data_IF_781430441840
#
_entry.id   IF_781430441840
#
_cell.length_a   1.000
_cell.length_b   1.000
_cell.length_c   1.000
_cell.angle_alpha   90.00
_cell.angle_beta   90.00
_cell.angle_gamma   90.00
#
_symmetry.space_group_name_H-M   'P 1'
#
loop_
_entity.id
_entity.type
_entity.pdbx_description
1 polymer ?
#
# COMPACT_ATOMS: atom_id res chain seq x y z
N UNK A 1 50.85 -3.01 18.44
CA UNK A 1 51.45 -1.18 18.07
C UNK A 1 49.88 -1.02 18.37
N UNK A 2 49.37 -0.08 19.57
CA UNK A 2 47.76 -0.11 19.59
C UNK A 2 47.16 0.96 18.63
N UNK A 3 46.00 0.62 17.92
CA UNK A 3 45.50 1.83 17.05
C UNK A 3 45.39 2.89 18.26
N UNK A 4 46.12 4.04 17.57
CA UNK A 4 45.69 5.27 18.48
C UNK A 4 44.11 5.52 18.16
N UNK A 5 43.77 6.08 19.25
CA UNK A 5 41.87 5.57 19.08
C UNK A 5 41.84 7.34 18.79
N UNK A 6 41.18 7.35 17.08
CA UNK A 6 40.93 8.15 16.39
C UNK A 6 40.36 9.35 17.45
N UNK A 7 40.10 9.50 18.23
CA UNK A 7 39.48 10.47 19.37
C UNK A 7 41.00 11.45 19.85
N UNK A 8 41.98 11.24 20.00
CA UNK A 8 43.28 11.40 20.43
C UNK A 8 44.13 11.88 19.17
N UNK A 9 43.95 11.54 18.08
CA UNK A 9 44.73 11.92 16.41
C UNK A 9 44.31 13.58 16.57
N UNK A 10 45.51 14.27 16.05
CA UNK A 10 44.96 15.41 15.91
C UNK A 10 44.36 15.75 14.51
N UNK A 11 44.68 14.56 13.54
CA UNK A 11 43.97 14.81 11.82
C UNK A 11 42.96 13.93 11.50
N UNK A 12 41.62 14.22 11.71
CA UNK A 12 40.58 13.49 11.42
C UNK A 12 40.08 13.60 9.82
N UNK A 13 40.41 12.46 9.55
CA UNK A 13 40.19 11.91 8.05
C UNK A 13 38.54 11.52 7.67
N UNK A 14 37.53 11.89 8.96
CA UNK A 14 36.22 11.63 8.97
C UNK A 14 35.58 12.19 7.24
N UNK A 15 34.64 12.04 7.05
CA UNK A 15 33.81 12.87 5.84
C UNK A 15 33.21 13.97 6.42
N UNK A 16 33.09 14.76 5.41
CA UNK A 16 32.51 16.00 6.08
C UNK A 16 31.08 16.05 6.07
N UNK A 17 30.41 16.71 6.61
CA UNK A 17 28.66 16.44 7.24
C UNK A 17 28.21 18.17 6.84
N UNK A 18 27.01 18.08 6.82
CA UNK A 18 26.50 19.03 6.24
C UNK A 18 26.52 20.56 7.28
N UNK A 19 27.52 20.67 8.59
CA UNK A 19 27.29 21.42 9.37
C UNK A 19 29.16 21.33 9.53
N UNK A 20 30.04 20.90 9.01
CA UNK A 20 31.26 21.44 9.27
C UNK A 20 31.93 21.36 7.87
N UNK A 21 31.44 22.47 6.57
CA UNK A 21 32.21 23.19 5.72
C UNK A 21 31.56 24.85 6.27
N UNK A 22 32.48 25.50 5.33
CA UNK A 22 32.31 27.19 5.79
C UNK A 22 30.99 27.27 4.53
N UNK A 23 31.16 28.82 4.54
CA UNK A 23 29.64 29.37 3.76
C UNK A 23 29.31 28.50 2.15
N UNK A 24 30.64 28.51 1.67
CA UNK A 24 30.35 27.98 0.31
C UNK A 24 30.51 26.45 0.19
N UNK A 25 30.02 26.01 1.20
CA UNK A 25 30.35 24.10 1.69
C UNK A 25 28.45 23.66 1.33
N UNK A 26 28.34 23.42 0.11
CA UNK A 26 26.74 22.88 0.58
C UNK A 26 26.66 21.56 -0.16
N UNK A 27 26.25 21.05 1.04
CA UNK A 27 25.92 19.72 0.85
C UNK A 27 25.17 18.95 1.35
N UNK A 28 23.69 18.45 0.56
CA UNK A 28 22.20 17.75 0.08
C UNK A 28 21.82 16.80 1.59
N UNK A 29 21.22 16.37 1.60
CA UNK A 29 20.70 14.96 2.65
C UNK A 29 19.72 14.20 1.75
N UNK A 30 20.02 13.89 0.79
CA UNK A 30 19.41 12.69 0.07
C UNK A 30 17.34 13.28 -0.45
N UNK A 31 17.42 14.32 -0.37
CA UNK A 31 15.96 14.70 -0.46
C UNK A 31 15.21 14.06 -1.49
N UNK A 32 16.11 13.88 -2.62
CA UNK A 32 15.81 13.85 -3.80
C UNK A 32 15.54 12.05 -4.12
N UNK A 33 15.81 11.09 -2.79
CA UNK A 33 15.27 9.84 -2.61
C UNK A 33 14.34 9.41 -2.07
N UNK A 34 13.71 8.41 -2.39
CA UNK A 34 12.54 7.68 -1.63
C UNK A 34 13.29 6.93 -0.71
N UNK A 35 12.07 7.08 0.96
CA UNK A 35 13.03 6.58 1.56
C UNK A 35 13.43 4.87 1.15
N UNK A 36 14.30 4.57 1.66
CA UNK A 36 15.04 3.19 1.50
C UNK A 36 15.40 2.53 -0.10
N UNK A 37 14.94 3.82 -1.26
CA UNK A 37 14.72 3.60 -2.40
C UNK A 37 15.73 4.32 -3.46
N UNK A 38 15.09 4.41 -4.47
CA UNK A 38 15.93 4.93 -6.31
C UNK A 38 15.48 6.48 -5.43
N UNK A 39 16.54 7.41 -7.07
CA UNK A 39 16.79 8.41 -6.91
C UNK A 39 15.54 9.18 -7.66
N UNK A 40 14.71 10.16 -7.27
CA UNK A 40 13.42 10.70 -7.79
C UNK A 40 13.60 12.12 -8.74
N UNK A 41 14.90 12.42 -8.19
CA UNK A 41 15.22 14.04 -8.50
C UNK A 41 15.02 15.50 -7.79
N UNK A 42 15.27 16.12 -8.12
CA UNK A 42 14.83 17.40 -7.04
C UNK A 42 13.34 17.65 -7.73
N UNK A 43 12.58 18.50 -6.93
CA UNK A 43 11.06 18.87 -7.16
C UNK A 43 11.28 20.23 -7.77
N UNK A 44 12.16 20.65 -8.20
CA UNK A 44 12.26 22.10 -8.66
C UNK A 44 13.11 22.02 -9.18
N UNK A 45 13.51 23.54 -9.69
CA UNK A 45 14.82 23.92 -10.65
C UNK A 45 15.18 25.73 -9.91
N UNK A 46 16.83 25.53 -10.23
CA UNK A 46 16.81 26.91 -9.61
C UNK A 46 16.77 27.91 -10.67
N UNK A 47 16.58 28.83 -10.11
CA UNK A 47 16.29 30.08 -11.52
C UNK A 47 17.23 30.65 -11.54
N UNK A 48 17.46 31.26 -12.85
CA UNK A 48 19.37 31.91 -12.71
C UNK A 48 18.38 33.69 -12.87
N UNK A 49 17.79 33.69 -13.52
CA UNK A 49 17.67 34.82 -13.97
C UNK A 49 15.94 35.28 -13.51
N UNK A 50 15.47 36.45 -12.74
CA UNK A 50 14.17 36.71 -12.05
C UNK A 50 14.21 36.71 -10.59
N UNK A 51 12.63 37.07 -9.74
CA UNK A 51 12.61 37.61 -8.35
C UNK A 51 12.78 36.24 -7.57
N UNK A 52 11.87 35.14 -8.14
CA UNK A 52 12.60 33.41 -7.39
C UNK A 52 13.81 33.34 -7.93
N UNK A 53 14.51 32.71 -6.73
CA UNK A 53 15.39 31.71 -6.85
C UNK A 53 15.42 30.27 -7.23
N UNK A 54 13.70 29.71 -6.78
CA UNK A 54 13.89 28.66 -7.13
C UNK A 54 12.62 28.42 -6.86
N UNK A 55 11.91 27.37 -8.06
CA UNK A 55 10.63 26.96 -9.17
C UNK A 55 10.56 26.02 -8.46
N UNK A 56 9.56 25.39 -8.16
CA UNK A 56 8.94 24.05 -7.91
C UNK A 56 7.94 23.82 -8.75
N UNK A 57 8.21 22.41 -9.56
CA UNK A 57 7.34 21.54 -10.35
C UNK A 57 6.72 20.51 -9.81
N UNK A 58 4.99 21.22 -9.92
CA UNK A 58 4.37 20.15 -8.91
C UNK A 58 4.10 18.43 -9.42
N UNK A 59 4.62 18.63 -10.87
CA UNK A 59 4.56 17.45 -11.30
C UNK A 59 5.74 16.30 -11.14
N UNK A 60 6.70 16.84 -10.70
CA UNK A 60 7.96 16.38 -9.82
C UNK A 60 7.73 15.97 -8.15
N UNK A 61 7.00 16.69 -7.57
CA UNK A 61 6.21 16.91 -5.85
C UNK A 61 6.76 15.04 -5.86
N UNK A 62 6.41 14.69 -5.26
CA UNK A 62 6.39 13.31 -4.70
C UNK A 62 4.92 13.26 -3.68
N UNK A 63 4.08 12.37 -4.18
CA UNK A 63 2.64 12.68 -3.50
C UNK A 63 2.33 11.32 -2.46
N UNK A 64 2.09 11.17 -1.74
CA UNK A 64 1.76 10.10 -1.27
C UNK A 64 0.06 10.06 -1.18
N UNK A 65 -0.12 8.63 -1.97
CA UNK A 65 -1.72 8.45 -2.09
C UNK A 65 -1.90 7.62 -1.10
N UNK A 66 -3.13 8.01 -0.15
CA UNK A 66 -3.46 7.39 0.44
C UNK A 66 -5.14 7.04 0.42
N UNK A 67 -5.67 5.47 1.04
CA UNK A 67 -7.35 5.80 0.43
C UNK A 67 -7.93 6.63 1.93
N UNK A 68 -9.04 6.54 1.30
CA UNK A 68 -10.13 7.38 2.28
C UNK A 68 -9.99 7.20 3.28
N UNK A 69 -9.93 8.20 4.58
CA UNK A 69 -9.70 7.44 6.48
C UNK A 69 -11.52 6.52 6.60
N UNK A 70 -12.42 6.94 6.05
CA UNK A 70 -13.30 6.11 6.23
C UNK A 70 -13.15 4.22 6.16
N UNK A 71 -12.57 4.32 5.10
CA UNK A 71 -11.96 2.90 4.45
C UNK A 71 -10.67 2.07 5.23
N UNK A 72 -9.99 2.86 6.13
CA UNK A 72 -9.37 2.91 6.61
C UNK A 72 -9.67 2.30 7.73
N UNK A 73 -10.72 3.30 9.20
CA UNK A 73 -11.01 2.86 10.34
C UNK A 73 -11.95 1.75 9.87
N UNK A 74 -13.35 1.49 8.73
CA UNK A 74 -13.85 0.03 8.68
C UNK A 74 -12.96 -0.96 7.95
N UNK A 75 -11.94 -0.80 8.05
CA UNK A 75 -11.14 -2.03 7.52
C UNK A 75 -11.10 -3.06 8.42
N UNK A 76 -11.35 -4.66 8.94
CA UNK A 76 -10.85 -5.37 9.46
C UNK A 76 -9.50 -5.27 9.38
N UNK A 77 -8.75 -5.14 8.47
CA UNK A 77 -6.55 -5.28 8.40
C UNK A 77 -6.26 -4.76 9.73
N UNK A 78 -5.61 -5.20 10.18
CA UNK A 78 -4.40 -4.41 11.15
C UNK A 78 -3.41 -5.01 11.09
N UNK A 79 -2.72 -3.75 11.38
CA UNK A 79 -0.70 -4.36 11.20
C UNK A 79 -0.33 -5.34 11.49
N UNK A 80 -1.29 -6.21 12.76
CA UNK A 80 -0.82 -7.24 13.41
C UNK A 80 -1.92 -8.39 13.22
N UNK A 81 -1.44 -9.65 13.28
CA UNK A 81 -2.27 -10.68 13.41
C UNK A 81 -2.22 -10.99 14.84
N UNK A 82 -3.13 -11.95 15.63
CA UNK A 82 -3.45 -12.45 16.57
C UNK A 82 -2.36 -14.34 16.78
N UNK A 83 -1.81 -14.11 17.59
CA UNK A 83 -1.23 -15.40 17.87
C UNK A 83 -1.01 -16.16 17.75
N UNK A 84 -2.78 -16.92 18.29
CA UNK A 84 -2.91 -18.18 17.84
C UNK A 84 -3.52 -18.40 16.91
N UNK A 85 -3.81 -17.49 15.68
CA UNK A 85 -3.73 -17.27 14.11
C UNK A 85 -3.68 -18.75 13.63
N UNK A 86 -3.08 -19.97 12.94
CA UNK A 86 -2.26 -20.33 12.15
C UNK A 86 -2.94 -20.52 11.14
N UNK A 87 -2.25 -20.27 9.55
CA UNK A 87 -3.10 -20.49 8.34
C UNK A 87 -2.94 -21.97 8.14
N UNK A 88 -4.13 -22.51 7.65
CA UNK A 88 -3.88 -23.95 6.95
C UNK A 88 -3.07 -24.29 6.09
N UNK A 89 -2.88 -25.18 6.08
CA UNK A 89 -2.43 -25.91 4.48
C UNK A 89 -2.99 -24.95 3.20
N UNK A 90 -4.25 -25.18 3.47
CA UNK A 90 -4.72 -25.25 2.07
C UNK A 90 -4.88 -23.33 1.70
N UNK A 91 -4.79 -22.63 2.56
CA UNK A 91 -5.11 -20.81 3.26
C UNK A 91 -3.54 -20.60 2.92
N UNK A 92 -2.24 -21.10 3.16
CA UNK A 92 -0.80 -20.82 2.83
C UNK A 92 -0.61 -21.03 1.46
N UNK A 93 -1.13 -21.88 0.78
CA UNK A 93 -1.33 -22.39 -0.45
C UNK A 93 -2.32 -21.36 -1.26
N UNK A 94 -3.40 -20.78 -0.50
CA UNK A 94 -3.92 -19.52 -1.77
C UNK A 94 -3.14 -18.18 -1.37
N UNK A 95 -2.58 -18.10 -0.12
CA UNK A 95 -2.09 -16.74 0.19
C UNK A 95 -1.09 -16.38 -0.58
N UNK A 96 0.45 -17.77 -0.62
CA UNK A 96 1.15 -17.51 -1.39
C UNK A 96 1.33 -18.42 -2.70
N UNK A 97 -0.03 -18.77 -3.47
CA UNK A 97 -0.19 -19.35 -4.25
C UNK A 97 0.14 -20.42 -4.63
N UNK A 98 -0.02 -20.84 -6.02
CA UNK A 98 0.68 -22.08 -6.57
C UNK A 98 1.99 -21.98 -7.14
N UNK A 99 2.20 -20.60 -6.92
CA UNK A 99 4.16 -20.45 -7.65
C UNK A 99 4.72 -20.93 -7.29
N UNK A 100 4.91 -22.40 -7.81
CA UNK A 100 6.33 -23.36 -6.90
C UNK A 100 7.17 -22.99 -7.85
N UNK A 101 7.32 -22.64 -8.98
CA UNK A 101 8.23 -22.62 -9.99
C UNK A 101 9.30 -21.48 -9.99
N UNK A 102 10.66 -21.37 -9.87
CA UNK A 102 11.10 -20.00 -9.74
C UNK A 102 10.78 -19.21 -11.17
N UNK A 103 10.24 -17.90 -10.79
CA UNK A 103 9.64 -17.08 -11.80
C UNK A 103 8.10 -16.62 -11.69
N UNK A 104 7.82 -17.16 -10.46
CA UNK A 104 6.44 -16.17 -9.79
C UNK A 104 5.03 -16.14 -10.82
N UNK A 105 4.84 -15.05 -10.87
CA UNK A 105 3.15 -14.56 -11.99
C UNK A 105 3.44 -14.72 -13.21
N UNK A 106 3.54 -15.49 -14.19
CA UNK A 106 3.99 -15.75 -15.82
C UNK A 106 2.77 -15.27 -16.12
N UNK A 107 3.56 -14.28 -17.66
CA UNK A 107 2.19 -13.84 -18.54
C UNK A 107 1.07 -15.12 -18.77
N UNK A 108 1.52 -16.29 -19.27
CA UNK A 108 0.59 -17.13 -19.26
C UNK A 108 -0.32 -17.76 -18.28
N UNK A 109 -0.14 -17.53 -17.11
CA UNK A 109 -0.39 -18.08 -15.89
C UNK A 109 -1.39 -16.28 -15.45
N UNK A 110 -0.83 -15.58 -16.06
CA UNK A 110 -1.74 -14.53 -15.76
C UNK A 110 -3.14 -14.21 -16.80
N UNK A 111 -2.89 -14.70 -17.85
CA UNK A 111 -3.76 -14.67 -19.30
C UNK A 111 -4.79 -15.55 -18.81
N UNK A 112 -4.28 -17.14 -18.23
CA UNK A 112 -5.38 -18.32 -17.83
C UNK A 112 -6.41 -17.61 -16.53
N UNK A 113 -5.71 -16.91 -15.90
CA UNK A 113 -6.80 -16.38 -15.07
C UNK A 113 -7.56 -15.24 -15.22
N UNK A 114 -7.50 -14.45 -16.16
CA UNK A 114 -8.03 -13.12 -17.10
C UNK A 114 -9.37 -13.98 -17.69
N UNK A 115 -8.58 -15.34 -18.73
CA UNK A 115 -9.82 -15.96 -19.21
C UNK A 115 -10.86 -17.01 -18.35
N UNK A 116 -10.45 -17.39 -17.10
CA UNK A 116 -11.17 -17.80 -16.34
C UNK A 116 -12.11 -16.75 -15.24
N UNK A 117 -11.73 -16.44 -14.94
CA UNK A 117 -12.39 -14.88 -14.33
C UNK A 117 -13.85 -13.71 -14.94
N UNK A 118 -12.92 -13.97 -16.70
CA UNK A 118 -13.88 -13.33 -17.84
C UNK A 118 -15.27 -14.57 -17.63
N UNK A 119 -14.93 -15.77 -17.99
CA UNK A 119 -15.99 -16.79 -18.19
C UNK A 119 -16.91 -16.71 -16.97
N UNK A 120 -16.78 -16.86 -15.93
CA UNK A 120 -17.22 -17.03 -14.10
C UNK A 120 -18.25 -15.82 -14.49
N UNK A 121 -17.68 -14.40 -14.73
CA UNK A 121 -18.25 -13.36 -14.69
C UNK A 121 -19.70 -13.54 -15.64
N UNK A 122 -19.41 -14.15 -16.73
CA UNK A 122 -20.46 -13.98 -18.35
C UNK A 122 -21.27 -15.44 -17.55
N UNK A 123 -20.90 -16.51 -16.40
CA UNK A 123 -21.96 -17.66 -16.31
C UNK A 123 -22.88 -16.32 -15.12
N UNK A 124 -22.13 -16.24 -13.93
CA UNK A 124 -22.67 -15.29 -13.32
C UNK A 124 -24.14 -14.51 -13.44
N UNK A 125 -23.32 -13.35 -14.67
CA UNK A 125 -24.38 -12.88 -15.50
C UNK A 125 -25.51 -13.52 -15.94
N UNK A 126 -25.14 -14.44 -17.30
CA UNK A 126 -26.60 -15.25 -17.44
C UNK A 126 -27.41 -16.27 -16.14
N UNK A 127 -26.95 -16.30 -14.90
CA UNK A 127 -27.35 -16.94 -14.20
C UNK A 127 -28.42 -15.87 -13.76
N UNK A 128 -28.01 -14.41 -13.63
CA UNK A 128 -28.55 -12.77 -13.16
C UNK A 128 -29.96 -13.28 -14.10
N UNK A 129 -29.42 -13.36 -15.22
CA UNK A 129 -30.19 -12.76 -16.53
C UNK A 129 -32.11 -14.15 -16.64
N UNK A 130 -31.25 -15.17 -16.14
CA UNK A 130 -32.32 -16.10 -16.13
C UNK A 130 -33.04 -16.44 -15.17
N UNK A 131 -32.50 -15.85 -13.51
CA UNK A 131 -33.51 -15.24 -12.19
C UNK A 131 -34.12 -13.96 -12.49
N UNK A 132 -33.82 -13.16 -13.63
CA UNK A 132 -34.60 -11.83 -13.98
C UNK A 132 -36.23 -11.78 -14.81
N UNK A 133 -36.89 -12.98 -13.86
CA UNK A 133 -38.15 -12.97 -14.02
C UNK A 133 -38.70 -13.12 -12.87
N UNK A 134 -38.18 -13.22 -11.28
CA UNK A 134 -38.57 -13.01 -10.12
C UNK A 134 -37.99 -12.22 -9.74
N UNK A 135 -38.69 -10.94 -9.49
CA UNK A 135 -38.35 -9.70 -8.32
C UNK A 135 -38.12 -10.91 -7.20
N UNK A 136 -37.19 -10.80 -6.28
CA UNK A 136 -36.96 -11.54 -5.36
C UNK A 136 -37.69 -10.60 -4.23
N UNK A 137 -39.04 -10.57 -4.05
CA UNK A 137 -39.67 -9.77 -2.58
C UNK A 137 -38.79 -10.60 -1.49
N UNK A 138 -37.97 -9.75 -1.36
CA UNK A 138 -37.38 -10.21 -0.09
C UNK A 138 -38.42 -10.68 1.09
N UNK A 139 -39.09 -12.26 1.08
CA UNK A 139 -39.33 -12.40 2.53
C UNK A 139 -38.89 -11.49 3.41
N UNK A 140 -40.06 -10.61 4.31
CA UNK A 140 -39.81 -10.16 5.19
C UNK A 140 -40.37 -10.91 6.16
N UNK A 141 -39.32 -11.79 6.57
CA UNK A 141 -38.89 -13.01 7.23
C UNK A 141 -38.82 -11.76 8.78
N UNK A 142 -39.60 -12.14 9.62
CA UNK A 142 -39.96 -10.92 10.78
C UNK A 142 -38.40 -10.87 11.07
N UNK A 143 -38.15 -9.77 11.32
CA UNK A 143 -36.66 -9.70 12.19
C UNK A 143 -36.77 -10.16 13.21
N UNK A 144 -35.75 -10.97 13.98
CA UNK A 144 -35.74 -11.39 15.61
C UNK A 144 -36.49 -10.23 16.73
N UNK A 145 -36.29 -8.92 16.27
CA UNK A 145 -36.22 -7.83 16.91
C UNK A 145 -38.31 -7.91 16.94
N UNK A 146 -38.71 -8.19 15.92
CA UNK A 146 -40.34 -7.89 15.32
C UNK A 146 -40.95 -8.87 16.37
N UNK A 147 -40.46 -10.59 16.08
CA UNK A 147 -40.64 -11.19 16.95
C UNK A 147 -40.88 -11.35 18.59
N UNK A 148 -39.66 -10.29 18.96
CA UNK A 148 -39.09 -10.39 20.56
C UNK A 148 -40.31 -9.17 21.05
N UNK A 149 -40.94 -8.38 20.12
CA UNK A 149 -41.70 -7.13 20.80
C UNK A 149 -43.10 -7.57 20.52
N UNK A 150 -43.39 -8.82 19.70
CA UNK A 150 -44.83 -10.05 19.85
C UNK A 150 -44.57 -10.80 21.24
N UNK A 151 -43.77 -11.51 21.13
CA UNK A 151 -44.09 -12.10 23.05
C UNK A 151 -43.93 -11.04 24.29
N UNK A 152 -43.40 -9.63 23.65
CA UNK A 152 -43.84 -9.06 24.77
C UNK A 152 -44.72 -7.41 24.97
N UNK A 153 -45.75 -8.33 24.35
CA UNK A 153 -47.44 -7.64 24.16
C UNK A 153 -46.62 -6.17 23.63
N UNK A 154 -45.86 -5.52 23.03
CA UNK A 154 -45.50 -4.19 22.97
C UNK A 154 -45.68 -3.88 21.77
N UNK A 155 -46.54 -4.48 21.17
CA UNK A 155 -47.27 -4.02 19.46
C UNK A 155 -48.90 -5.19 19.45
#
# INVERSE_FOLDING_TARGET
>A
MLPTAARLSKASRRPLTTKRGNKDYYKGTRQAFLPGGHRTGAPGKHVVRGKAKYRLLDEKVRVFVAPPIEAIETSPLKPYVHTSVHLSKSQESAAYGKFKTVGGLTPEHYFHLLRTNAANKHQLQKQTSLQGGQKAEIPQSPTMLNKAMETLGLR
#
